data_IF_049642042063
#
_entry.id   IF_049642042063
#
_cell.length_a   1.000
_cell.length_b   1.000
_cell.length_c   1.000
_cell.angle_alpha   90.00
_cell.angle_beta   90.00
_cell.angle_gamma   90.00
#
_symmetry.space_group_name_H-M   'P 1'
#
loop_
_entity.id
_entity.type
_entity.pdbx_description
1 polymer ?
#
# COMPACT_ATOMS: atom_id res chain seq x y z
N UNK A 1 58.63 12.57 -22.41
CA UNK A 1 57.94 11.00 -22.85
C UNK A 1 56.61 11.07 -21.68
N UNK A 2 55.44 10.67 -22.08
CA UNK A 2 53.76 10.90 -21.52
C UNK A 2 53.57 9.25 -21.01
N UNK A 3 53.84 9.43 -19.89
CA UNK A 3 53.45 8.40 -18.86
C UNK A 3 51.72 8.65 -18.49
N UNK A 4 50.62 7.54 -18.86
CA UNK A 4 49.41 8.03 -18.78
C UNK A 4 48.59 7.76 -17.71
N UNK A 5 48.21 8.80 -17.41
CA UNK A 5 47.17 8.58 -16.17
C UNK A 5 45.48 7.43 -16.92
N UNK A 6 45.42 7.02 -16.26
CA UNK A 6 44.40 6.03 -16.59
C UNK A 6 42.98 6.41 -15.65
N UNK A 7 42.38 6.79 -15.14
CA UNK A 7 41.36 6.92 -14.46
C UNK A 7 40.12 6.28 -14.86
N UNK A 8 39.91 5.19 -14.09
CA UNK A 8 38.78 4.06 -14.45
C UNK A 8 37.78 4.75 -13.18
N UNK A 9 36.34 5.10 -14.63
CA UNK A 9 35.57 5.94 -13.98
C UNK A 9 34.27 4.47 -14.45
N UNK A 10 33.97 3.76 -12.85
CA UNK A 10 33.14 2.80 -12.77
C UNK A 10 31.71 3.91 -12.63
N UNK A 11 30.95 3.36 -13.91
CA UNK A 11 29.64 4.41 -14.16
C UNK A 11 29.00 3.27 -13.13
N UNK A 12 28.64 3.25 -12.23
CA UNK A 12 27.32 2.76 -11.08
C UNK A 12 26.31 2.76 -12.15
N UNK A 13 25.33 2.00 -13.08
CA UNK A 13 24.53 1.82 -13.30
C UNK A 13 23.39 1.22 -12.54
N UNK A 14 22.88 2.35 -11.62
CA UNK A 14 21.97 2.11 -10.60
C UNK A 14 20.81 2.18 -11.47
N UNK A 15 19.86 0.73 -12.12
CA UNK A 15 18.99 0.49 -11.81
C UNK A 15 17.78 0.69 -11.09
N UNK A 16 17.90 2.44 -11.41
CA UNK A 16 16.77 2.88 -10.28
C UNK A 16 15.57 2.31 -10.65
N UNK A 17 14.97 1.29 -10.05
CA UNK A 17 13.42 0.77 -9.95
C UNK A 17 12.24 2.15 -9.42
N UNK A 18 12.28 3.13 -10.45
CA UNK A 18 11.53 4.13 -10.20
C UNK A 18 10.49 4.47 -9.31
N UNK A 19 10.64 5.07 -8.80
CA UNK A 19 9.47 5.20 -7.50
C UNK A 19 8.61 4.96 -7.83
N UNK A 20 7.61 3.90 -7.47
CA UNK A 20 6.41 3.97 -7.42
C UNK A 20 5.41 4.53 -6.27
N UNK A 21 4.55 4.97 -6.99
CA UNK A 21 3.64 6.19 -6.30
C UNK A 21 2.12 5.99 -6.60
N UNK A 22 1.30 5.88 -5.29
CA UNK A 22 0.15 5.90 -5.53
C UNK A 22 -0.90 6.59 -6.26
N UNK A 23 -1.35 6.53 -7.26
CA UNK A 23 -2.06 7.43 -7.86
C UNK A 23 -3.38 7.68 -7.74
N UNK A 24 -4.33 6.97 -7.05
CA UNK A 24 -5.19 6.22 -6.23
C UNK A 24 -6.00 5.24 -6.00
N UNK A 25 -6.51 5.38 -5.15
CA UNK A 25 -7.31 4.03 -4.23
C UNK A 25 -8.32 3.91 -4.59
N UNK A 26 -8.66 2.79 -5.55
CA UNK A 26 -10.16 2.97 -5.84
C UNK A 26 -11.08 2.09 -5.38
N UNK A 27 -10.80 1.19 -4.61
CA UNK A 27 -11.16 0.32 -3.66
C UNK A 27 -9.92 -0.10 -2.45
N UNK A 28 -10.68 -0.67 -1.26
CA UNK A 28 -9.98 -0.92 -0.38
C UNK A 28 -9.00 -2.57 -0.87
N UNK A 29 -9.16 -2.87 -1.76
CA UNK A 29 -8.48 -4.13 -2.35
C UNK A 29 -7.78 -3.78 -3.91
N UNK A 30 -7.86 -2.64 -4.55
CA UNK A 30 -7.54 -2.34 -5.90
C UNK A 30 -7.27 -0.62 -5.67
N UNK A 31 -5.73 0.03 -6.35
CA UNK A 31 -4.91 0.65 -6.37
C UNK A 31 -4.61 0.97 -7.75
N UNK A 32 -4.84 1.81 -8.39
CA UNK A 32 -3.55 2.70 -9.23
C UNK A 32 -2.26 3.28 -8.42
N UNK A 33 -1.38 3.01 -9.33
CA UNK A 33 0.49 3.06 -9.23
C UNK A 33 0.61 3.93 -10.58
N UNK A 34 1.66 4.61 -10.05
CA UNK A 34 2.21 5.17 -11.05
C UNK A 34 3.67 5.19 -11.07
N UNK A 35 4.35 4.22 -12.29
CA UNK A 35 5.54 3.91 -12.63
C UNK A 35 6.51 4.53 -13.42
N UNK A 36 7.54 5.02 -13.81
CA UNK A 36 8.30 5.29 -14.97
C UNK A 36 7.61 4.80 -16.41
N UNK A 37 6.77 3.35 -16.55
CA UNK A 37 5.82 3.07 -17.24
C UNK A 37 4.80 3.03 -17.46
N UNK A 38 3.77 4.36 -16.79
CA UNK A 38 2.71 5.19 -16.46
C UNK A 38 1.58 4.45 -15.36
N UNK A 39 0.37 4.67 -15.75
CA UNK A 39 -0.02 4.37 -15.07
C UNK A 39 -1.09 3.05 -14.88
N UNK A 40 -0.74 1.58 -13.64
CA UNK A 40 -0.93 0.74 -14.12
C UNK A 40 -1.77 0.16 -12.80
N UNK A 41 -3.60 -0.50 -13.00
CA UNK A 41 -3.50 -1.24 -11.79
C UNK A 41 -2.89 -2.25 -10.88
N UNK A 42 -3.15 -2.29 -9.43
CA UNK A 42 -2.96 -3.03 -8.51
C UNK A 42 -4.06 -3.68 -7.87
N UNK A 43 -4.02 -5.03 -8.00
CA UNK A 43 -4.90 -5.98 -7.07
C UNK A 43 -4.40 -6.29 -5.34
N UNK A 44 -4.62 -6.22 -4.28
CA UNK A 44 -4.29 -6.05 -3.28
C UNK A 44 -5.40 -7.78 -2.89
N UNK A 45 -4.59 -8.37 -1.88
CA UNK A 45 -5.41 -10.07 -1.61
C UNK A 45 -6.19 -9.50 -0.15
N UNK A 46 -7.52 -10.31 0.25
CA UNK A 46 -8.19 -10.15 0.74
C UNK A 46 -9.30 -9.87 0.25
N UNK A 47 -10.32 -9.35 1.66
CA UNK A 47 -12.17 -8.81 1.32
C UNK A 47 -11.84 -7.08 1.50
N UNK A 48 -12.82 -6.00 1.03
CA UNK A 48 -13.06 -5.19 1.24
C UNK A 48 -14.15 -5.07 2.39
N UNK A 49 -13.71 -4.19 3.13
CA UNK A 49 -14.49 -3.84 4.02
C UNK A 49 -15.03 -2.17 4.22
N UNK A 50 -16.80 -3.05 3.27
CA UNK A 50 -16.97 -1.52 3.05
C UNK A 50 -18.43 -1.25 3.48
N UNK A 51 -18.79 -1.48 4.62
CA UNK A 51 -20.10 -1.59 5.43
C UNK A 51 -20.72 -0.30 5.68
N UNK A 52 -19.51 0.92 5.65
CA UNK A 52 -20.15 2.38 5.71
C UNK A 52 -20.11 2.75 3.92
N UNK A 53 -19.88 1.88 3.18
CA UNK A 53 -19.84 2.40 2.00
C UNK A 53 -18.60 2.53 1.40
N UNK A 54 -18.33 3.49 0.44
CA UNK A 54 -16.71 3.63 -0.76
C UNK A 54 -16.74 4.74 -0.09
N UNK A 55 -17.42 6.10 -0.19
CA UNK A 55 -17.34 7.57 -0.17
C UNK A 55 -15.99 7.46 1.63
N UNK A 56 -16.71 6.93 2.53
CA UNK A 56 -16.33 7.18 3.74
C UNK A 56 -14.16 6.59 3.43
N UNK A 57 -14.03 5.54 2.69
CA UNK A 57 -13.18 5.15 2.29
C UNK A 57 -11.69 5.77 1.74
N UNK A 58 -12.94 6.14 0.43
CA UNK A 58 -12.07 7.49 -0.53
C UNK A 58 -11.53 8.02 0.57
N UNK A 59 -12.26 8.59 1.47
CA UNK A 59 -11.90 10.03 2.41
C UNK A 59 -10.33 9.47 2.96
N UNK A 60 -10.78 8.51 3.50
CA UNK A 60 -9.56 8.24 4.44
C UNK A 60 -8.20 8.27 3.66
N UNK A 61 -8.60 7.44 2.60
CA UNK A 61 -7.48 6.49 1.76
C UNK A 61 -6.87 7.67 1.09
N UNK A 62 -7.52 9.06 0.72
CA UNK A 62 -6.78 10.17 0.39
C UNK A 62 -5.24 10.76 0.62
N UNK A 63 -4.81 10.26 2.16
CA UNK A 63 -3.90 10.54 2.58
C UNK A 63 -2.64 9.53 1.94
N UNK A 64 -2.81 8.38 1.16
CA UNK A 64 -1.76 8.18 0.82
C UNK A 64 -1.10 8.36 -0.79
N UNK A 65 -2.69 8.76 -1.43
CA UNK A 65 -2.08 9.61 -2.70
C UNK A 65 -0.69 10.27 -2.58
N UNK A 66 -0.20 9.91 -3.58
CA UNK A 66 1.41 10.73 -3.40
C UNK A 66 2.42 9.88 -3.30
N UNK A 67 2.26 8.53 -2.05
CA UNK A 67 2.95 8.26 -1.50
C UNK A 67 3.61 7.01 -2.44
N UNK A 68 5.02 6.97 -1.50
CA UNK A 68 5.74 5.91 -2.17
C UNK A 68 5.30 4.80 -1.76
N UNK A 69 5.68 3.46 -2.90
CA UNK A 69 4.93 2.41 -2.67
C UNK A 69 6.54 1.12 -3.39
N UNK A 70 6.80 0.67 -2.27
CA UNK A 70 7.79 -0.65 -2.47
C UNK A 70 6.88 -1.35 -3.15
N UNK A 71 7.57 -2.05 -4.02
CA UNK A 71 6.79 -3.19 -4.30
C UNK A 71 8.15 -4.49 -5.00
N UNK A 72 7.84 -5.38 -4.22
CA UNK A 72 9.15 -6.46 -4.79
C UNK A 72 8.11 -7.34 -5.12
N UNK A 73 8.95 -8.48 -5.98
CA UNK A 73 8.18 -9.41 -6.44
C UNK A 73 8.36 -10.95 -5.45
N UNK A 74 6.69 -11.10 -5.62
CA UNK A 74 6.89 -11.87 -4.06
C UNK A 74 6.04 -11.71 -2.96
N UNK A 75 6.23 -9.75 -2.79
CA UNK A 75 5.83 -9.21 -1.73
C UNK A 75 4.75 -8.25 -1.53
N UNK A 76 3.84 -8.48 -0.33
CA UNK A 76 2.89 -7.73 -0.49
C UNK A 76 3.37 -5.83 -0.58
N UNK A 77 2.34 -5.02 -1.54
CA UNK A 77 2.91 -3.49 -1.73
C UNK A 77 3.01 -3.42 -0.60
N UNK A 78 4.07 -2.36 -0.07
CA UNK A 78 4.22 -1.78 0.85
C UNK A 78 4.51 -0.22 1.00
N UNK A 79 3.99 0.65 1.84
CA UNK A 79 3.85 2.05 1.81
C UNK A 79 5.04 2.57 3.06
N UNK A 80 5.33 3.78 3.47
CA UNK A 80 6.25 4.23 4.49
C UNK A 80 4.82 5.26 4.93
N UNK A 81 4.69 5.15 6.13
CA UNK A 81 4.04 5.98 7.43
C UNK A 81 4.63 6.26 8.24
N UNK A 82 4.49 7.41 9.19
CA UNK A 82 5.28 7.99 9.92
C UNK A 82 6.38 6.88 9.78
N UNK A 83 7.20 7.17 8.94
CA UNK A 83 9.31 6.91 9.46
C UNK A 83 9.15 5.26 9.02
N UNK A 84 7.92 4.71 9.30
CA UNK A 84 7.75 3.24 9.28
C UNK A 84 7.53 2.64 7.49
N UNK A 85 8.36 1.91 7.13
CA UNK A 85 7.37 0.80 5.99
C UNK A 85 7.09 -0.39 6.27
N UNK A 86 5.61 -0.62 6.07
CA UNK A 86 4.55 -1.11 6.30
C UNK A 86 4.02 -1.73 5.21
N UNK A 87 3.44 -3.00 5.19
CA UNK A 87 2.41 -3.71 3.97
C UNK A 87 1.37 -2.87 4.01
N UNK A 88 1.35 -2.61 3.04
CA UNK A 88 -0.31 -1.44 2.53
C UNK A 88 -1.58 -2.27 3.24
N UNK A 89 -2.08 -4.17 2.94
CA UNK A 89 -2.82 -4.69 2.97
C UNK A 89 -2.49 -4.39 5.10
N UNK A 90 -1.74 -5.04 5.28
CA UNK A 90 -1.34 -4.62 7.21
C UNK A 90 -1.90 -3.37 7.25
N UNK A 91 -1.75 -1.95 6.76
CA UNK A 91 -1.93 -0.75 7.16
C UNK A 91 -3.77 -0.75 6.55
N UNK A 92 -4.18 -0.99 6.20
CA UNK A 92 -6.02 -1.15 5.60
C UNK A 92 -6.75 -2.04 6.33
N UNK A 93 -6.12 -3.50 7.21
CA UNK A 93 -6.53 -4.01 7.92
C UNK A 93 -6.98 -3.11 9.50
N UNK A 94 -5.87 -2.84 9.58
CA UNK A 94 -5.57 -2.09 11.33
C UNK A 94 -6.44 -1.06 11.11
N UNK A 95 -6.85 -0.24 9.95
CA UNK A 95 -7.84 0.51 10.08
C UNK A 95 -9.23 0.75 9.58
N UNK A 96 -9.28 -0.75 9.53
CA UNK A 96 -10.54 -1.30 9.19
C UNK A 96 -11.65 -1.19 7.68
N UNK A 97 -10.40 -1.41 7.18
CA UNK A 97 -10.61 -1.10 5.31
C UNK A 97 -10.90 -2.60 4.72
N UNK A 98 -9.58 -3.61 4.86
CA UNK A 98 -9.71 -4.52 4.58
C UNK A 98 -9.68 -5.81 5.42
N UNK A 99 -10.22 -6.84 4.96
CA UNK A 99 -10.01 -8.20 5.88
C UNK A 99 -9.25 -9.04 5.41
N UNK A 100 -8.37 -9.33 6.29
CA UNK A 100 -7.27 -10.32 5.31
C UNK A 100 -7.89 -11.55 5.61
N UNK A 101 -7.09 -12.49 4.87
CA UNK A 101 -7.62 -13.83 4.52
C UNK A 101 -7.18 -15.19 6.21
N UNK A 102 -6.18 -14.07 6.84
CA UNK A 102 -6.04 -14.55 8.06
C UNK A 102 -6.41 -13.36 8.71
N UNK A 103 -6.64 -13.57 10.20
CA UNK A 103 -6.62 -12.67 11.76
C UNK A 103 -5.55 -12.48 12.26
N UNK A 104 -5.00 -11.00 11.59
CA UNK A 104 -4.44 -10.62 12.31
C UNK A 104 -4.22 -9.87 13.69
N UNK A 105 -3.56 -9.50 14.26
CA UNK A 105 -3.68 -8.12 15.12
C UNK A 105 -4.45 -7.24 15.16
N UNK A 106 -3.39 -6.42 14.10
CA UNK A 106 -4.58 -5.26 13.42
C UNK A 106 -6.06 -5.24 12.95
N UNK A 107 -5.97 -6.48 12.47
CA UNK A 107 -7.44 -6.74 11.87
C UNK A 107 -7.94 -7.14 13.01
N UNK A 108 -7.61 -7.75 14.12
CA UNK A 108 -8.75 -8.01 15.24
C UNK A 108 -9.15 -6.65 16.21
N UNK A 109 -8.12 -5.57 16.36
CA UNK A 109 -8.29 -4.63 16.48
C UNK A 109 -9.23 -3.83 15.96
N UNK A 110 -9.36 -3.38 15.07
CA UNK A 110 -9.85 -3.05 14.04
C UNK A 110 -11.53 -3.73 13.89
N UNK A 111 -11.65 -4.79 13.88
CA UNK A 111 -12.99 -5.17 14.25
C UNK A 111 -13.53 -5.02 15.82
N UNK A 112 -13.07 -5.19 16.70
CA UNK A 112 -13.49 -4.57 18.05
C UNK A 112 -13.38 -3.51 18.23
N UNK A 113 -12.84 -2.74 17.99
CA UNK A 113 -13.01 -1.28 18.12
C UNK A 113 -14.05 -0.49 16.92
N UNK A 114 -14.29 -1.34 16.40
CA UNK A 114 -15.08 -0.96 14.95
C UNK A 114 -14.71 0.13 13.99
N UNK A 115 -13.26 0.20 13.56
CA UNK A 115 -12.70 1.25 12.88
C UNK A 115 -13.20 0.76 11.58
N UNK A 116 -12.81 2.15 10.47
CA UNK A 116 -13.08 1.99 9.41
C UNK A 116 -14.28 1.63 8.80
N UNK A 117 -15.06 0.90 8.12
CA UNK A 117 -15.93 0.32 7.59
C UNK A 117 -16.73 -0.66 8.91
N UNK A 118 -16.13 -1.22 9.83
CA UNK A 118 -16.94 -2.06 10.50
C UNK A 118 -17.22 -1.17 11.79
N UNK A 119 -17.41 0.22 11.38
CA UNK A 119 -18.04 1.25 12.13
C UNK A 119 -19.68 0.86 12.19
N UNK A 120 -20.28 0.55 10.66
CA UNK A 120 -21.10 0.64 10.35
C UNK A 120 -21.55 -0.76 10.26
N UNK A 121 -21.01 -1.96 10.66
CA UNK A 121 -20.95 -3.68 10.34
C UNK A 121 -22.12 -4.01 10.92
N UNK A 122 -22.94 -4.56 10.66
CA UNK A 122 -24.06 -5.60 12.09
C UNK A 122 -23.45 -5.83 13.29
N UNK A 123 -23.93 -5.94 14.16
CA UNK A 123 -23.45 -6.49 15.88
C UNK A 123 -23.04 -8.21 15.49
N UNK A 124 -23.57 -8.73 14.84
CA UNK A 124 -23.56 -10.11 14.31
C UNK A 124 -22.62 -10.66 13.50
N UNK A 125 -21.99 -9.39 12.56
CA UNK A 125 -20.78 -9.83 11.63
C UNK A 125 -19.95 -10.13 12.41
N UNK A 126 -19.94 -11.78 10.97
CA UNK A 126 -18.55 -12.52 11.67
C UNK A 126 -17.48 -11.89 11.01
N UNK A 127 -16.22 -12.41 11.38
CA UNK A 127 -14.60 -12.18 10.50
C UNK A 127 -14.79 -13.35 9.26
#
# INVERSE_FOLDING_TARGET
MIKGAAAFLLALAATGAGAQTVEAMVSPTTLIVRDNGGPRIVSLPGKPVLFCGLDPFVGWSARLIGATLRMEPGQAPAVESRGRTMPLTALLARDGWLRPETLDEGAQVALVERRGGWACAPKTEAF
#
